data_IF_066111087488
#
_entry.id   IF_066111087488
#
_cell.length_a   1.000
_cell.length_b   1.000
_cell.length_c   1.000
_cell.angle_alpha   90.00
_cell.angle_beta   90.00
_cell.angle_gamma   90.00
#
_symmetry.space_group_name_H-M   'P 1'
#
loop_
_entity.id
_entity.type
_entity.pdbx_description
1 polymer ?
#
# COMPACT_ATOMS: atom_id res chain seq x y z
N UNK A 1 -74.11 8.41 48.95
CA UNK A 1 -73.41 9.32 48.17
C UNK A 1 -72.25 8.95 47.65
N UNK A 2 -72.07 8.88 46.50
CA UNK A 2 -71.07 8.47 46.38
C UNK A 2 -70.49 9.23 45.12
N UNK A 3 -68.98 9.51 45.45
CA UNK A 3 -68.75 10.61 44.28
C UNK A 3 -67.89 10.07 43.24
N UNK A 4 -68.53 10.40 42.03
CA UNK A 4 -67.85 10.01 40.82
C UNK A 4 -66.45 10.88 40.41
N UNK A 5 -65.35 10.13 40.45
CA UNK A 5 -64.38 10.95 39.76
C UNK A 5 -64.01 10.92 38.44
N UNK A 6 -64.35 11.81 37.74
CA UNK A 6 -64.24 11.64 36.15
C UNK A 6 -62.88 11.51 36.22
N UNK A 7 -62.22 10.37 35.68
CA UNK A 7 -60.68 10.74 34.76
C UNK A 7 -60.75 11.15 33.82
N UNK A 8 -60.40 12.14 33.78
CA UNK A 8 -59.93 12.68 32.00
C UNK A 8 -58.50 12.28 31.91
N UNK A 9 -58.02 11.11 30.79
CA UNK A 9 -57.01 10.88 30.26
C UNK A 9 -56.55 11.66 29.47
N UNK A 10 -55.85 12.62 29.29
CA UNK A 10 -55.03 13.41 28.84
C UNK A 10 -53.75 12.91 27.63
N UNK A 11 -54.35 11.97 26.64
CA UNK A 11 -53.88 11.20 25.35
C UNK A 11 -52.80 12.80 24.95
N UNK A 12 -51.85 12.44 25.66
CA UNK A 12 -50.42 13.17 24.74
C UNK A 12 -50.43 12.58 23.33
N UNK A 13 -51.10 12.91 22.10
CA UNK A 13 -50.62 12.37 20.65
C UNK A 13 -48.97 13.05 20.91
N UNK A 14 -47.55 12.35 20.71
CA UNK A 14 -46.67 12.68 20.03
C UNK A 14 -47.16 12.83 18.47
N UNK A 15 -46.92 13.84 18.32
CA UNK A 15 -46.66 14.11 16.83
C UNK A 15 -45.29 13.64 16.47
N UNK A 16 -44.95 12.62 16.62
CA UNK A 16 -44.27 12.41 15.33
C UNK A 16 -44.20 12.82 13.75
N UNK A 17 -43.55 13.80 13.78
CA UNK A 17 -43.41 14.34 12.29
C UNK A 17 -42.10 13.42 11.65
N UNK A 18 -43.37 12.14 11.45
CA UNK A 18 -42.44 10.99 10.34
C UNK A 18 -42.17 12.19 9.11
N UNK A 19 -40.98 13.27 9.15
CA UNK A 19 -41.06 13.86 7.59
C UNK A 19 -40.99 12.97 6.73
N UNK A 20 -42.04 12.81 5.76
CA UNK A 20 -42.35 11.92 4.87
C UNK A 20 -40.86 12.15 4.14
N UNK A 21 -39.99 11.25 3.09
CA UNK A 21 -39.33 10.86 2.77
C UNK A 21 -39.89 12.11 0.89
N UNK A 22 -39.22 13.18 0.77
CA UNK A 22 -39.81 13.57 -0.65
C UNK A 22 -38.83 12.70 -1.76
N UNK A 23 -39.85 12.01 -2.36
CA UNK A 23 -38.98 11.83 -3.66
C UNK A 23 -39.04 12.94 -4.75
N UNK A 24 -37.96 12.81 -5.70
CA UNK A 24 -37.40 13.89 -6.81
C UNK A 24 -37.00 12.91 -8.15
N UNK A 25 -37.82 13.28 -9.15
CA UNK A 25 -37.27 12.97 -9.86
C UNK A 25 -35.23 13.87 -10.47
N UNK A 26 -34.35 13.05 -11.07
CA UNK A 26 -33.27 13.78 -11.15
C UNK A 26 -33.42 15.09 -12.08
N UNK A 27 -34.30 15.04 -13.02
CA UNK A 27 -34.65 16.41 -13.83
C UNK A 27 -35.68 17.53 -12.94
N UNK A 28 -35.81 17.28 -11.56
CA UNK A 28 -36.44 18.16 -10.89
C UNK A 28 -35.82 18.88 -10.09
N UNK A 29 -34.33 18.14 -10.20
CA UNK A 29 -33.75 19.21 -9.30
C UNK A 29 -32.31 19.34 -9.72
N UNK A 30 -31.74 20.69 -8.98
CA UNK A 30 -31.08 21.60 -9.92
C UNK A 30 -29.22 21.19 -9.21
N UNK A 31 -28.16 20.60 -9.64
CA UNK A 31 -27.48 20.18 -8.77
C UNK A 31 -25.98 21.07 -9.51
N UNK A 32 -25.55 22.14 -8.53
CA UNK A 32 -24.58 23.07 -8.84
C UNK A 32 -23.17 22.89 -8.25
N UNK A 33 -22.33 22.98 -9.06
CA UNK A 33 -20.70 22.54 -8.89
C UNK A 33 -20.16 24.24 -8.05
N UNK A 34 -19.98 23.87 -6.73
CA UNK A 34 -19.42 25.37 -6.06
C UNK A 34 -18.04 25.36 -6.27
N UNK A 35 -17.52 24.99 -7.07
CA UNK A 35 -15.78 24.80 -7.63
C UNK A 35 -14.97 24.62 -6.32
N UNK A 36 -15.67 23.89 -5.28
CA UNK A 36 -15.04 23.56 -4.02
C UNK A 36 -14.54 22.61 -3.96
N UNK A 37 -15.22 21.30 -5.00
CA UNK A 37 -15.98 19.84 -5.12
C UNK A 37 -17.00 19.62 -4.07
N UNK A 38 -17.87 20.57 -3.50
CA UNK A 38 -19.15 20.67 -2.68
C UNK A 38 -19.91 20.52 -4.48
N UNK A 39 -21.48 20.08 -4.04
CA UNK A 39 -22.45 19.87 -5.10
C UNK A 39 -23.78 20.66 -4.35
N UNK A 40 -24.15 21.62 -4.54
CA UNK A 40 -25.59 22.50 -3.95
C UNK A 40 -26.80 22.12 -5.36
N UNK A 41 -27.76 21.22 -3.75
CA UNK A 41 -28.61 20.71 -4.84
C UNK A 41 -30.20 21.52 -4.22
N UNK A 42 -30.94 21.92 -5.60
CA UNK A 42 -32.19 22.91 -5.43
C UNK A 42 -33.30 22.18 -5.84
N UNK A 43 -34.63 22.26 -5.70
CA UNK A 43 -36.00 22.32 -6.09
C UNK A 43 -35.80 23.03 -7.33
N UNK A 44 -35.91 22.28 -8.23
CA UNK A 44 -36.14 22.98 -9.65
C UNK A 44 -37.70 24.13 -10.21
N UNK A 45 -38.73 23.42 -9.02
CA UNK A 45 -39.81 23.88 -9.20
C UNK A 45 -40.01 25.76 -8.29
N UNK A 46 -39.44 25.26 -7.00
CA UNK A 46 -39.68 26.47 -5.88
C UNK A 46 -38.53 26.96 -5.92
N UNK A 47 -36.69 26.87 -6.64
CA UNK A 47 -35.70 27.20 -6.66
C UNK A 47 -35.45 27.17 -5.27
N UNK A 48 -36.05 26.70 -3.83
CA UNK A 48 -35.46 26.60 -2.79
C UNK A 48 -34.46 25.24 -2.18
N UNK A 49 -33.34 25.63 -1.44
CA UNK A 49 -32.24 24.58 -1.08
C UNK A 49 -32.58 23.21 -0.73
N UNK A 50 -32.38 22.04 -0.75
CA UNK A 50 -32.81 20.47 -0.16
C UNK A 50 -32.78 20.85 1.18
N UNK A 51 -33.37 20.34 1.88
CA UNK A 51 -33.53 20.14 3.40
C UNK A 51 -34.22 18.82 3.54
N UNK A 52 -33.51 18.04 4.61
CA UNK A 52 -33.90 16.40 4.80
C UNK A 52 -33.54 15.31 4.48
N UNK A 53 -33.91 14.76 4.70
CA UNK A 53 -33.87 13.11 3.48
C UNK A 53 -34.75 13.05 2.40
N UNK A 54 -34.71 13.14 1.25
CA UNK A 54 -34.83 12.79 0.18
C UNK A 54 -34.01 11.83 -0.75
N UNK A 55 -34.78 11.58 -1.49
CA UNK A 55 -34.53 10.36 -2.37
C UNK A 55 -34.95 11.13 -3.75
N UNK A 56 -33.63 10.78 -4.68
CA UNK A 56 -33.18 11.34 -5.98
C UNK A 56 -32.91 10.22 -6.94
N UNK A 57 -34.26 10.29 -7.49
CA UNK A 57 -33.81 8.97 -9.03
C UNK A 57 -33.76 9.76 -10.27
N UNK A 58 -33.25 8.08 -10.92
CA UNK A 58 -32.07 8.43 -12.10
C UNK A 58 -32.72 7.31 -12.89
N UNK A 59 -34.17 7.63 -13.33
CA UNK A 59 -35.27 6.56 -14.11
C UNK A 59 -34.16 6.28 -15.40
N UNK A 60 -33.23 6.42 -15.93
CA UNK A 60 -32.51 6.59 -17.52
C UNK A 60 -31.68 5.38 -16.80
N UNK A 61 -30.55 5.77 -15.63
CA UNK A 61 -30.35 4.55 -15.73
C UNK A 61 -30.37 3.70 -14.52
N UNK A 62 -31.65 3.55 -14.10
CA UNK A 62 -31.73 2.60 -12.81
C UNK A 62 -31.29 3.05 -11.75
N UNK A 63 -30.89 3.93 -10.92
CA UNK A 63 -30.11 4.51 -9.96
C UNK A 63 -31.14 5.68 -9.05
N UNK A 64 -30.83 5.90 -7.77
CA UNK A 64 -31.52 6.06 -7.10
C UNK A 64 -30.41 7.05 -6.18
N UNK A 65 -30.22 8.14 -5.34
CA UNK A 65 -29.19 8.54 -4.02
C UNK A 65 -30.36 8.73 -3.39
N UNK A 66 -30.24 8.26 -2.04
CA UNK A 66 -31.04 8.20 -0.40
C UNK A 66 -30.25 9.09 0.35
N UNK A 67 -30.52 10.53 0.27
CA UNK A 67 -29.42 11.09 1.35
C UNK A 67 -30.15 12.65 2.11
N UNK A 68 -29.59 12.88 3.22
CA UNK A 68 -29.96 13.75 4.18
C UNK A 68 -28.83 15.04 3.77
N UNK A 69 -29.89 16.03 3.41
CA UNK A 69 -29.27 17.31 2.92
C UNK A 69 -29.86 18.46 4.06
N UNK A 70 -28.66 19.65 3.99
CA UNK A 70 -29.04 21.02 4.90
C UNK A 70 -28.53 21.96 4.03
N UNK A 71 -29.37 22.57 3.85
CA UNK A 71 -29.49 23.70 2.70
C UNK A 71 -28.94 23.47 1.31
N UNK A 72 -29.22 22.67 0.64
CA UNK A 72 -29.09 21.73 -0.36
C UNK A 72 -27.81 21.34 -0.64
N UNK A 73 -26.56 20.92 0.85
CA UNK A 73 -25.59 20.19 0.34
C UNK A 73 -25.75 19.11 1.10
N UNK A 74 -25.42 17.66 1.06
CA UNK A 74 -25.14 16.64 1.73
C UNK A 74 -25.17 16.83 3.22
N UNK A 75 -26.10 16.41 4.05
CA UNK A 75 -25.41 16.28 5.64
C UNK A 75 -26.34 15.45 6.52
N UNK A 76 -25.16 14.66 6.18
CA UNK A 76 -25.93 13.02 7.05
C UNK A 76 -25.66 12.27 6.20
N UNK A 77 -26.85 11.09 5.95
CA UNK A 77 -27.07 9.90 5.64
C UNK A 77 -26.36 10.05 4.41
N UNK A 78 -25.68 8.83 3.16
CA UNK A 78 -25.83 8.63 2.22
C UNK A 78 -26.21 7.32 1.74
N UNK A 79 -26.46 7.26 0.99
CA UNK A 79 -26.69 5.73 0.39
C UNK A 79 -26.91 5.94 -1.57
N UNK A 80 -26.34 4.82 -2.28
CA UNK A 80 -26.09 5.28 -3.75
C UNK A 80 -27.03 3.25 -4.38
N UNK A 81 -27.61 3.62 -4.82
CA UNK A 81 -27.85 2.42 -5.61
C UNK A 81 -28.34 2.44 -7.01
N UNK A 82 -27.94 0.93 -7.39
CA UNK A 82 -28.26 0.46 -8.82
C UNK A 82 -29.33 -0.29 -9.00
N UNK A 83 -29.90 -0.95 -9.70
CA UNK A 83 -30.57 -1.53 -9.93
C UNK A 83 -31.78 -2.47 -8.52
N UNK A 84 -32.26 -1.38 -8.22
CA UNK A 84 -32.65 -1.71 -6.52
C UNK A 84 -31.44 -2.17 -5.70
N UNK A 85 -30.07 -1.94 -5.79
CA UNK A 85 -28.81 -3.12 -4.92
C UNK A 85 -28.40 -1.93 -4.27
N UNK A 86 -27.76 -1.65 -3.16
CA UNK A 86 -27.13 -0.59 -2.26
C UNK A 86 -25.52 -0.95 -2.96
N UNK A 87 -24.96 -0.01 -3.45
CA UNK A 87 -23.69 -0.16 -4.22
C UNK A 87 -22.74 1.07 -3.47
N UNK A 88 -23.16 2.14 -2.72
CA UNK A 88 -22.26 2.43 -2.01
C UNK A 88 -22.87 3.04 -0.70
N UNK A 89 -22.60 3.60 0.30
CA UNK A 89 -23.17 4.32 1.42
C UNK A 89 -21.81 5.04 2.58
N UNK A 90 -22.62 5.87 3.30
CA UNK A 90 -21.69 6.49 4.05
C UNK A 90 -22.44 8.23 4.41
N UNK A 91 -21.27 8.74 5.18
CA UNK A 91 -21.80 10.17 5.31
C UNK A 91 -21.57 11.21 4.82
N UNK A 92 -21.83 12.19 5.01
CA UNK A 92 -21.05 13.52 4.34
C UNK A 92 -21.65 14.82 5.58
N UNK A 93 -20.81 15.62 5.69
CA UNK A 93 -20.90 17.17 6.76
C UNK A 93 -20.60 18.25 5.59
N UNK A 94 -21.72 19.26 5.84
CA UNK A 94 -21.67 20.52 4.91
C UNK A 94 -20.96 20.39 3.30
N UNK A 95 -21.57 19.09 2.75
CA UNK A 95 -21.09 18.64 1.46
C UNK A 95 -19.61 18.00 1.14
N UNK A 96 -19.22 18.02 2.26
CA UNK A 96 -17.92 16.44 2.34
C UNK A 96 -18.06 15.26 2.72
N UNK A 97 -17.14 14.30 2.64
CA UNK A 97 -17.56 12.72 2.74
C UNK A 97 -17.02 13.26 4.15
N UNK A 98 -17.45 12.31 4.94
CA UNK A 98 -16.96 12.41 6.66
C UNK A 98 -17.66 11.14 7.62
N UNK A 99 -16.57 10.66 7.74
CA UNK A 99 -16.39 9.42 8.17
C UNK A 99 -16.13 8.27 6.99
N UNK A 100 -16.91 7.25 7.40
CA UNK A 100 -16.30 5.62 6.59
C UNK A 100 -17.71 5.49 5.53
N UNK A 101 -17.11 5.31 4.28
CA UNK A 101 -17.78 5.26 2.40
C UNK A 101 -16.99 3.77 2.56
N UNK A 102 -18.59 2.96 2.52
CA UNK A 102 -18.21 1.29 2.01
C UNK A 102 -18.91 1.20 0.72
N UNK A 103 -18.25 0.61 -0.26
CA UNK A 103 -18.77 0.18 -1.50
C UNK A 103 -18.74 -1.12 -1.90
N UNK A 104 -20.00 -1.83 -2.61
CA UNK A 104 -20.69 -3.10 -2.76
C UNK A 104 -20.06 -3.40 -3.87
N UNK A 105 -20.25 -5.19 -4.47
CA UNK A 105 -20.25 -5.19 -5.78
C UNK A 105 -21.85 -5.58 -6.01
N UNK A 106 -21.81 -6.24 -7.08
CA UNK A 106 -23.45 -6.00 -7.56
C UNK A 106 -24.19 -7.59 -7.16
N UNK A 107 -23.34 -8.49 -6.14
CA UNK A 107 -23.96 -9.07 -5.61
C UNK A 107 -23.83 -8.25 -4.12
N UNK A 108 -23.51 -7.76 -3.97
CA UNK A 108 -23.99 -6.92 -2.28
C UNK A 108 -23.00 -7.10 -1.29
N UNK A 109 -21.73 -7.93 -1.64
CA UNK A 109 -20.56 -8.44 -0.88
C UNK A 109 -20.00 -6.55 -0.93
N UNK A 110 -19.00 -6.48 0.38
CA UNK A 110 -18.29 -5.79 0.40
C UNK A 110 -16.96 -5.57 -0.30
N UNK A 111 -16.71 -4.42 -1.16
CA UNK A 111 -15.83 -4.45 -1.75
C UNK A 111 -14.05 -3.40 -1.10
N UNK A 112 -15.00 -2.50 -0.85
CA UNK A 112 -13.82 -1.62 -0.21
C UNK A 112 -14.67 -0.84 0.80
N UNK A 113 -13.58 -0.10 1.84
CA UNK A 113 -14.36 1.13 2.69
C UNK A 113 -13.22 2.04 3.15
N UNK A 114 -13.67 2.69 3.06
CA UNK A 114 -12.67 4.18 3.04
C UNK A 114 -13.36 5.20 3.99
N UNK A 115 -12.18 5.62 5.30
CA UNK A 115 -12.32 6.36 6.19
C UNK A 115 -12.09 7.85 5.35
N UNK A 116 -12.85 8.91 5.80
CA UNK A 116 -13.18 10.45 5.35
C UNK A 116 -13.25 11.53 6.73
N UNK A 117 -12.13 12.53 6.40
CA UNK A 117 -12.75 13.99 7.56
C UNK A 117 -12.18 14.94 6.40
N UNK A 118 -13.62 15.91 6.63
CA UNK A 118 -13.50 16.96 5.68
C UNK A 118 -12.88 16.73 4.47
N UNK A 119 -13.63 15.68 3.76
CA UNK A 119 -13.80 15.30 2.17
C UNK A 119 -12.27 14.72 1.75
N UNK A 120 -11.35 14.41 2.88
CA UNK A 120 -10.34 13.74 2.40
C UNK A 120 -9.38 12.43 3.31
N UNK A 121 -9.33 11.52 2.86
CA UNK A 121 -9.37 10.39 3.37
C UNK A 121 -8.29 10.32 4.27
N UNK A 122 -8.65 9.90 5.54
CA UNK A 122 -8.42 10.68 6.81
C UNK A 122 -8.57 9.30 7.88
N UNK A 123 -8.09 8.14 8.26
CA UNK A 123 -7.78 7.19 9.17
C UNK A 123 -7.82 5.57 8.09
N UNK A 124 -8.36 4.24 8.03
CA UNK A 124 -8.09 3.39 7.25
C UNK A 124 -8.86 3.15 5.42
N UNK A 125 -8.32 2.89 4.96
CA UNK A 125 -8.69 2.53 3.88
C UNK A 125 -8.57 0.64 3.56
N UNK A 126 -9.57 0.18 3.20
CA UNK A 126 -9.75 -1.70 2.91
C UNK A 126 -10.37 -1.84 2.23
N UNK A 127 -9.82 -2.52 1.03
CA UNK A 127 -10.17 -3.26 0.15
C UNK A 127 -10.62 -5.03 0.71
N UNK A 128 -11.14 -5.71 0.03
CA UNK A 128 -11.94 -7.34 0.12
C UNK A 128 -11.47 -7.93 -1.06
N UNK A 129 -11.65 -9.29 -0.96
CA UNK A 129 -11.50 -10.53 -1.82
C UNK A 129 -12.91 -10.71 -1.84
N UNK A 130 -13.81 -11.28 -2.80
CA UNK A 130 -14.91 -11.76 -2.83
C UNK A 130 -15.11 -12.58 -1.81
N UNK A 131 -14.48 -13.37 -1.45
CA UNK A 131 -14.47 -13.97 0.26
C UNK A 131 -14.98 -13.01 1.32
N UNK A 132 -14.77 -11.92 1.16
CA UNK A 132 -15.11 -11.05 2.19
C UNK A 132 -14.15 -10.83 3.14
N UNK A 133 -12.28 -11.36 3.04
CA UNK A 133 -11.21 -11.24 3.71
C UNK A 133 -10.66 -9.99 3.15
N UNK A 134 -10.10 -9.71 3.95
CA UNK A 134 -9.17 -8.24 3.93
C UNK A 134 -8.30 -8.78 2.55
N UNK A 135 -8.05 -7.81 1.63
CA UNK A 135 -7.05 -7.96 0.50
C UNK A 135 -5.89 -7.06 0.85
N UNK A 136 -6.31 -5.67 1.28
CA UNK A 136 -5.03 -4.86 1.91
C UNK A 136 -5.77 -3.52 2.52
N UNK A 137 -4.94 -2.95 3.62
CA UNK A 137 -5.66 -2.60 4.58
C UNK A 137 -4.61 -1.07 4.47
N UNK A 138 -4.95 0.24 4.30
CA UNK A 138 -3.59 1.56 3.91
C UNK A 138 -4.18 2.54 5.35
N UNK A 139 -3.37 3.32 5.96
CA UNK A 139 -3.71 4.48 6.97
C UNK A 139 -3.63 5.86 5.77
N UNK A 140 -4.11 6.52 6.48
CA UNK A 140 -4.18 7.81 5.75
C UNK A 140 -4.61 8.63 6.93
N UNK A 141 -3.97 9.99 6.55
CA UNK A 141 -3.79 11.80 7.42
C UNK A 141 -3.72 12.54 6.40
N UNK A 142 -4.79 13.27 6.30
CA UNK A 142 -5.27 14.18 5.50
C UNK A 142 -5.12 14.47 3.90
N UNK A 143 -5.10 13.06 3.72
CA UNK A 143 -4.88 12.48 2.16
C UNK A 143 -4.13 11.94 1.72
N UNK A 144 -2.86 11.69 2.26
CA UNK A 144 -1.62 11.52 2.61
C UNK A 144 -1.69 9.98 3.16
N UNK A 145 -1.02 8.97 2.71
CA UNK A 145 -0.44 7.72 3.53
C UNK A 145 0.66 8.08 4.19
N UNK A 146 -0.23 7.39 5.47
CA UNK A 146 0.44 7.70 6.75
C UNK A 146 0.18 6.69 7.83
N UNK A 147 1.08 5.22 8.67
CA UNK A 147 0.76 4.40 9.14
C UNK A 147 0.93 3.08 8.40
N UNK A 148 0.27 2.38 8.66
CA UNK A 148 0.73 0.43 8.42
C UNK A 148 -0.01 0.80 6.95
N UNK A 149 0.64 -0.37 5.94
CA UNK A 149 -0.10 -0.87 4.70
C UNK A 149 0.19 -2.05 4.82
N UNK A 150 -0.77 -2.87 5.51
CA UNK A 150 -0.97 -4.62 5.22
C UNK A 150 -1.27 -4.94 3.85
N UNK A 151 -1.16 -5.87 3.15
CA UNK A 151 -1.86 -7.05 2.20
C UNK A 151 -1.65 -8.28 2.39
N UNK A 152 -2.52 -8.96 2.11
CA UNK A 152 -2.44 -10.06 2.35
C UNK A 152 -2.98 -11.50 0.97
N UNK A 153 -2.85 -12.55 0.80
CA UNK A 153 -2.78 -13.61 0.28
C UNK A 153 -4.30 -13.87 0.44
N UNK A 154 -5.25 -14.19 -0.77
CA UNK A 154 -6.75 -14.73 -0.58
C UNK A 154 -6.92 -16.59 0.60
N UNK A 155 -6.25 -16.36 1.12
CA UNK A 155 -6.60 -17.45 2.15
C UNK A 155 -6.22 -16.23 3.53
N UNK A 156 -5.74 -15.13 3.51
CA UNK A 156 -5.43 -14.58 4.89
C UNK A 156 -3.97 -14.37 5.06
N UNK A 157 -2.88 -15.28 4.71
CA UNK A 157 -1.34 -14.88 4.92
C UNK A 157 -1.54 -13.76 4.49
N UNK A 158 -0.27 -13.31 5.58
CA UNK A 158 0.33 -12.03 5.45
C UNK A 158 1.08 -11.65 4.54
N UNK A 159 1.43 -10.70 3.39
CA UNK A 159 2.44 -10.51 1.99
C UNK A 159 3.44 -9.40 2.39
N UNK A 160 2.87 -8.41 3.01
CA UNK A 160 3.33 -7.35 2.92
C UNK A 160 3.36 -6.57 4.06
N UNK A 161 3.98 -5.70 5.20
CA UNK A 161 4.01 -5.12 6.19
C UNK A 161 4.97 -3.81 5.97
N UNK A 162 4.08 -2.94 5.80
CA UNK A 162 5.03 -1.79 5.55
C UNK A 162 4.42 -0.55 6.50
N UNK A 163 5.46 0.42 6.12
CA UNK A 163 4.91 1.71 6.87
C UNK A 163 5.32 2.74 6.69
N UNK A 164 4.73 4.01 6.10
CA UNK A 164 4.56 5.23 5.69
C UNK A 164 4.29 6.56 6.55
N UNK A 165 4.74 7.04 6.46
CA UNK A 165 5.37 9.11 6.80
C UNK A 165 4.97 10.00 5.72
N UNK A 166 3.62 10.56 6.00
CA UNK A 166 3.69 11.73 4.98
C UNK A 166 3.51 11.29 3.04
N UNK A 167 3.38 10.10 3.33
CA UNK A 167 3.00 9.30 1.61
C UNK A 167 4.69 8.43 1.46
N UNK A 168 5.57 8.90 1.96
CA UNK A 168 6.83 8.31 2.04
C UNK A 168 7.08 6.69 2.80
N UNK A 169 7.77 5.65 2.21
CA UNK A 169 8.35 4.53 3.11
C UNK A 169 9.35 4.84 3.91
N UNK A 170 8.49 4.66 5.26
CA UNK A 170 9.97 5.08 6.29
C UNK A 170 10.26 3.12 7.15
N UNK A 171 11.01 3.48 8.09
CA UNK A 171 11.79 2.19 9.00
C UNK A 171 11.74 0.92 8.23
N UNK A 172 11.38 0.20 9.08
CA UNK A 172 11.94 -1.50 8.42
C UNK A 172 10.30 -2.04 7.85
N UNK A 173 10.45 -2.51 6.20
CA UNK A 173 9.64 -2.53 5.31
C UNK A 173 9.76 -4.58 5.45
N UNK A 174 8.14 -5.48 5.32
CA UNK A 174 8.72 -6.28 5.40
C UNK A 174 8.06 -7.06 4.37
N UNK A 175 8.59 -7.86 3.53
CA UNK A 175 7.38 -8.63 1.90
C UNK A 175 7.77 -10.34 2.82
N UNK A 176 6.57 -10.91 2.31
CA UNK A 176 6.07 -12.36 2.82
C UNK A 176 6.39 -13.31 1.41
N UNK A 177 6.91 -14.23 1.57
CA UNK A 177 6.45 -15.36 0.08
C UNK A 177 4.97 -15.42 0.32
N UNK A 178 4.39 -15.99 -0.84
CA UNK A 178 3.26 -16.29 -1.08
C UNK A 178 2.69 -17.71 -0.50
N UNK A 179 1.65 -17.69 0.40
CA UNK A 179 1.52 -18.93 0.93
C UNK A 179 2.04 -19.55 2.53
N UNK A 180 2.89 -18.63 2.41
CA UNK A 180 3.75 -18.70 3.65
C UNK A 180 3.90 -17.74 4.94
N UNK A 181 4.30 -17.31 5.33
CA UNK A 181 4.97 -16.67 6.80
C UNK A 181 6.55 -16.44 6.76
N UNK A 182 7.10 -17.19 5.77
CA UNK A 182 8.50 -16.97 5.80
C UNK A 182 8.72 -15.47 4.66
N UNK A 183 9.90 -14.77 5.09
CA UNK A 183 10.05 -13.75 4.91
C UNK A 183 10.90 -13.78 3.71
N UNK A 184 10.36 -12.96 2.74
CA UNK A 184 10.85 -13.00 1.65
C UNK A 184 12.30 -11.65 1.31
N UNK A 185 11.85 -10.63 1.99
CA UNK A 185 12.38 -8.97 1.84
C UNK A 185 12.57 -8.43 2.71
N UNK A 186 13.47 -7.80 3.47
CA UNK A 186 13.59 -6.56 4.45
C UNK A 186 14.29 -5.52 3.75
N UNK A 187 13.54 -4.97 3.80
CA UNK A 187 14.82 -3.00 3.46
C UNK A 187 14.40 -2.33 4.44
N UNK A 188 15.02 -1.23 4.80
CA UNK A 188 14.97 -0.06 5.45
C UNK A 188 14.59 1.50 4.61
N UNK A 189 13.74 1.88 5.10
CA UNK A 189 14.15 3.38 5.21
C UNK A 189 14.19 4.52 5.87
N UNK A 190 14.76 5.53 5.48
CA UNK A 190 15.23 6.90 6.55
C UNK A 190 13.72 7.44 6.06
N UNK A 191 14.05 8.70 7.22
CA UNK A 191 12.78 9.91 7.21
C UNK A 191 12.37 10.53 5.91
N UNK A 192 13.11 10.60 4.78
CA UNK A 192 13.34 10.87 3.54
C UNK A 192 12.48 10.22 2.49
N UNK A 193 12.57 8.54 2.91
CA UNK A 193 11.86 7.89 1.58
C UNK A 193 13.23 6.80 0.83
N UNK A 194 14.50 7.12 1.12
CA UNK A 194 15.36 6.36 0.87
C UNK A 194 15.75 5.35 1.25
N UNK A 195 16.01 4.33 0.61
CA UNK A 195 16.91 3.39 1.00
C UNK A 195 18.20 3.41 2.40
N UNK A 196 18.21 2.72 3.40
CA UNK A 196 18.93 3.42 4.45
C UNK A 196 18.98 2.48 5.68
N UNK A 197 19.87 1.61 5.34
CA UNK A 197 20.30 0.39 6.08
C UNK A 197 20.26 -1.08 5.99
N UNK A 198 20.10 -2.24 6.92
CA UNK A 198 20.42 -3.50 6.17
C UNK A 198 19.32 -3.51 5.25
N UNK A 199 19.63 -4.50 4.16
CA UNK A 199 18.72 -5.61 2.96
C UNK A 199 18.85 -6.90 3.55
N UNK A 200 18.33 -7.52 3.43
CA UNK A 200 18.20 -8.93 3.38
C UNK A 200 17.35 -9.18 1.93
N UNK A 201 17.37 -10.23 1.13
CA UNK A 201 16.20 -11.22 0.50
C UNK A 201 16.44 -12.31 0.12
N UNK A 202 15.98 -13.41 0.05
CA UNK A 202 15.48 -14.80 -0.09
C UNK A 202 14.78 -14.54 -1.14
N UNK A 203 15.35 -15.13 -2.27
CA UNK A 203 14.32 -15.96 -3.57
C UNK A 203 13.82 -17.21 -3.70
N UNK A 204 12.67 -17.30 -4.17
CA UNK A 204 12.07 -18.72 -4.23
C UNK A 204 13.11 -19.31 -5.84
N UNK A 205 13.50 -20.52 -5.50
CA UNK A 205 13.11 -21.93 -6.54
C UNK A 205 14.83 -21.92 -6.72
N UNK A 206 15.53 -22.15 -5.62
CA UNK A 206 17.08 -22.45 -5.81
C UNK A 206 17.95 -20.62 -6.55
N UNK A 207 16.98 -19.56 -5.94
CA UNK A 207 18.19 -18.30 -6.18
C UNK A 207 18.53 -17.88 -4.64
N UNK A 208 19.77 -17.43 -4.74
CA UNK A 208 20.54 -17.08 -3.99
C UNK A 208 20.08 -15.86 -2.47
N UNK A 209 20.20 -16.03 -1.26
CA UNK A 209 19.61 -15.16 -0.25
C UNK A 209 20.61 -14.11 -0.54
N UNK A 210 20.61 -12.82 -0.50
CA UNK A 210 21.32 -11.86 -0.87
C UNK A 210 21.50 -10.82 0.71
N UNK A 211 22.18 -10.38 1.16
CA UNK A 211 22.52 -9.68 2.42
C UNK A 211 23.40 -8.30 1.68
N UNK A 212 23.03 -7.44 2.53
CA UNK A 212 23.71 -5.83 2.03
C UNK A 212 23.21 -4.88 3.01
N UNK A 213 23.91 -3.43 2.54
CA UNK A 213 23.54 -2.44 3.29
C UNK A 213 23.46 -1.11 1.85
N UNK A 214 22.17 -0.47 2.55
CA UNK A 214 21.99 0.95 1.76
C UNK A 214 22.36 1.92 2.52
N UNK A 215 22.97 2.97 1.78
CA UNK A 215 22.79 4.67 2.37
C UNK A 215 22.26 5.29 1.39
N UNK A 216 21.38 6.37 1.60
CA UNK A 216 21.07 6.69 0.51
C UNK A 216 20.76 6.63 -0.10
N UNK A 217 19.95 5.65 -0.90
CA UNK A 217 19.91 4.60 -2.04
C UNK A 217 20.40 3.78 -2.31
N UNK A 218 22.22 4.04 -2.04
CA UNK A 218 22.93 3.48 -2.61
C UNK A 218 23.53 2.43 -1.89
N UNK A 219 24.08 0.84 -2.53
CA UNK A 219 24.75 -0.23 -2.04
C UNK A 219 26.24 0.47 -1.18
N UNK A 220 25.76 0.11 -0.21
CA UNK A 220 27.27 0.80 0.71
C UNK A 220 27.76 -0.36 1.49
N UNK A 221 29.04 -0.87 1.71
CA UNK A 221 29.70 -1.75 2.43
C UNK A 221 29.71 -3.13 1.93
N UNK A 222 29.90 -4.24 2.14
CA UNK A 222 29.48 -5.74 1.82
C UNK A 222 28.19 -6.15 1.50
N UNK A 223 28.37 -6.84 0.46
CA UNK A 223 27.08 -7.22 0.07
C UNK A 223 27.66 -8.72 -0.17
N UNK A 224 26.69 -9.63 0.51
CA UNK A 224 26.64 -11.44 0.44
C UNK A 224 25.89 -11.97 -0.66
N UNK A 225 26.27 -12.86 -1.28
CA UNK A 225 25.28 -13.74 -1.91
C UNK A 225 25.77 -15.36 -1.47
N UNK A 226 24.35 -15.43 -0.89
CA UNK A 226 24.67 -16.93 -0.44
C UNK A 226 23.49 -17.99 -1.47
N UNK A 227 24.01 -19.25 -1.46
CA UNK A 227 23.59 -20.24 -2.40
C UNK A 227 22.11 -21.12 -1.44
N UNK A 228 21.48 -21.98 -1.69
CA UNK A 228 20.19 -22.30 -0.57
C UNK A 228 21.00 -23.14 0.19
N UNK A 229 22.31 -23.75 -0.05
CA UNK A 229 23.04 -24.79 0.69
C UNK A 229 23.66 -23.59 2.20
N UNK A 230 23.45 -22.46 2.07
CA UNK A 230 24.22 -21.67 3.32
C UNK A 230 25.37 -21.37 2.72
N UNK A 231 26.02 -21.73 1.26
CA UNK A 231 27.40 -21.41 1.06
C UNK A 231 27.54 -20.06 0.50
N UNK A 232 28.53 -19.28 0.87
CA UNK A 232 28.66 -17.96 0.28
C UNK A 232 29.33 -17.97 -1.27
N UNK A 233 28.45 -17.73 -2.00
CA UNK A 233 28.69 -17.17 -3.47
C UNK A 233 29.48 -16.15 -4.13
N UNK A 234 29.22 -15.02 -3.32
CA UNK A 234 29.95 -13.95 -3.81
C UNK A 234 29.78 -13.07 -2.82
N UNK A 235 30.95 -12.29 -2.70
CA UNK A 235 31.21 -11.24 -1.57
C UNK A 235 31.69 -10.10 -2.86
N UNK A 236 30.77 -8.71 -2.83
CA UNK A 236 31.05 -7.64 -3.35
C UNK A 236 31.08 -6.48 -2.46
N UNK A 237 32.18 -5.21 -2.34
CA UNK A 237 32.13 -4.23 -1.61
C UNK A 237 31.71 -2.97 -2.20
N UNK A 238 31.03 -1.76 -1.71
CA UNK A 238 30.82 -1.12 -2.74
C UNK A 238 30.75 0.15 -1.50
N UNK A 239 31.13 1.42 -2.25
CA UNK A 239 31.13 3.06 -1.61
C UNK A 239 30.54 3.75 -2.28
N UNK A 240 29.36 4.25 -1.79
CA UNK A 240 28.39 5.27 -2.30
C UNK A 240 27.94 5.02 -3.68
N UNK A 241 27.48 3.50 -4.18
CA UNK A 241 26.94 2.94 -5.05
C UNK A 241 28.17 2.37 -6.12
N UNK A 242 29.02 2.83 -5.63
CA UNK A 242 30.08 2.36 -6.93
C UNK A 242 31.16 0.49 -5.88
N UNK A 243 31.40 -0.15 -6.79
CA UNK A 243 31.92 -1.39 -6.53
C UNK A 243 33.42 -0.52 -6.20
N UNK A 244 33.70 -0.70 -4.99
CA UNK A 244 35.21 -0.41 -4.16
C UNK A 244 35.63 -1.61 -3.22
N UNK A 245 36.97 -2.13 -3.66
CA UNK A 245 37.61 -2.54 -2.83
C UNK A 245 37.78 -4.07 -3.10
N UNK A 246 37.74 -4.87 -2.22
CA UNK A 246 37.67 -6.78 -2.22
C UNK A 246 36.45 -7.06 -2.97
N UNK A 247 36.59 -8.03 -4.04
CA UNK A 247 35.24 -8.66 -4.48
C UNK A 247 36.07 -10.29 -4.26
N UNK A 248 35.21 -11.04 -4.12
CA UNK A 248 35.48 -12.71 -4.09
C UNK A 248 33.93 -13.53 -4.57
N UNK A 249 34.53 -14.83 -5.57
CA UNK A 249 33.79 -15.06 -5.89
C UNK A 249 34.07 -16.39 -5.45
N UNK A 250 32.98 -17.79 -5.56
CA UNK A 250 33.28 -18.86 -4.85
C UNK A 250 32.16 -19.98 -6.09
N UNK A 251 32.94 -20.98 -5.91
CA UNK A 251 32.61 -22.30 -6.60
C UNK A 251 31.09 -22.58 -6.24
N UNK A 252 29.91 -22.60 -6.84
CA UNK A 252 29.04 -23.26 -6.08
C UNK A 252 29.09 -24.75 -5.87
N UNK A 253 29.78 -25.81 -6.22
CA UNK A 253 29.78 -27.07 -6.18
C UNK A 253 30.69 -27.66 -4.85
N UNK A 254 32.07 -26.66 -4.63
CA UNK A 254 32.72 -27.25 -3.82
C UNK A 254 32.89 -26.43 -2.69
N UNK A 255 32.39 -25.02 -2.63
CA UNK A 255 32.29 -23.89 -1.64
C UNK A 255 34.17 -22.99 -1.62
N UNK A 256 34.71 -23.81 -2.78
CA UNK A 256 36.08 -22.96 -3.15
C UNK A 256 35.98 -21.51 -3.72
N UNK A 257 37.15 -21.09 -2.88
CA UNK A 257 37.46 -19.55 -3.88
C UNK A 257 37.45 -19.73 -5.47
N UNK A 258 36.88 -19.24 -6.31
CA UNK A 258 36.94 -18.97 -7.86
C UNK A 258 37.71 -17.50 -7.75
N UNK A 259 37.27 -16.98 -7.88
CA UNK A 259 37.64 -15.47 -8.24
C UNK A 259 38.19 -14.72 -6.77
N UNK A 260 39.07 -13.49 -6.98
CA UNK A 260 39.34 -12.25 -6.37
C UNK A 260 39.63 -11.44 -6.87
N UNK A 261 39.23 -10.13 -6.48
CA UNK A 261 40.31 -9.14 -7.28
C UNK A 261 39.78 -7.56 -6.69
N UNK A 262 40.21 -7.20 -6.81
CA UNK A 262 40.67 -5.41 -5.90
C UNK A 262 38.91 -4.46 -7.17
N UNK A 263 38.43 -3.73 -6.59
CA UNK A 263 37.91 -2.70 -7.75
C UNK A 263 38.02 -1.33 -7.30
N UNK A 264 38.06 -0.61 -7.77
CA UNK A 264 38.07 1.22 -7.81
C UNK A 264 37.38 1.80 -8.49
N UNK A 265 36.36 2.36 -8.00
CA UNK A 265 35.61 2.95 -8.89
C UNK A 265 34.85 2.30 -10.26
N UNK A 266 34.18 1.50 -10.08
CA UNK A 266 33.35 0.71 -10.68
C UNK A 266 34.56 -0.24 -12.28
N UNK A 267 35.74 -0.64 -11.54
CA UNK A 267 37.24 -1.04 -12.07
C UNK A 267 37.78 -1.89 -11.73
N UNK A 268 38.57 -2.66 -12.60
CA UNK A 268 39.44 -3.88 -11.81
C UNK A 268 40.79 -2.88 -11.62
N UNK A 269 41.29 -2.50 -10.40
CA UNK A 269 42.30 -1.49 -10.10
C UNK A 269 43.32 -2.45 -8.73
N UNK A 270 44.08 -3.33 -8.93
CA UNK A 270 44.81 -3.81 -8.21
C UNK A 270 44.89 -5.46 -8.26
N UNK A 271 45.10 -6.30 -7.40
CA UNK A 271 45.19 -7.18 -7.93
C UNK A 271 44.37 -8.36 -8.12
N UNK A 272 44.15 -9.70 -9.64
CA UNK A 272 43.09 -10.55 -9.65
C UNK A 272 43.67 -11.55 -9.60
N UNK A 273 42.97 -12.69 -9.50
CA UNK A 273 43.34 -13.84 -8.95
C UNK A 273 42.56 -15.09 -9.40
N UNK A 274 42.77 -15.78 -9.95
CA UNK A 274 41.89 -17.32 -10.57
C UNK A 274 42.14 -18.29 -9.66
N UNK A 275 41.54 -19.00 -9.17
CA UNK A 275 42.01 -20.55 -8.59
C UNK A 275 41.14 -21.80 -9.41
N UNK A 276 41.80 -22.80 -9.17
CA UNK A 276 40.80 -24.11 -9.28
C UNK A 276 39.81 -24.73 -8.39
N UNK A 277 39.03 -24.64 -8.89
CA UNK A 277 37.39 -24.53 -8.26
C UNK A 277 37.69 -26.12 -7.62
N UNK A 278 38.17 -27.31 -8.02
CA UNK A 278 38.38 -28.86 -7.02
C UNK A 278 39.26 -28.51 -6.23
N UNK A 279 40.31 -28.15 -6.21
CA UNK A 279 41.67 -28.20 -5.54
C UNK A 279 41.56 -26.70 -4.60
N UNK A 280 41.22 -25.67 -4.74
CA UNK A 280 41.63 -24.56 -4.35
C UNK A 280 42.83 -23.43 -5.28
N UNK A 281 43.79 -24.32 -5.70
CA UNK A 281 45.06 -23.93 -6.10
C UNK A 281 45.32 -22.65 -7.58
N UNK A 282 46.10 -21.87 -7.44
CA UNK A 282 46.19 -20.36 -7.95
C UNK A 282 46.40 -21.07 -9.42
N UNK A 283 46.15 -20.39 -10.31
CA UNK A 283 45.95 -20.70 -11.24
C UNK A 283 46.19 -19.73 -12.65
N UNK A 284 45.50 -18.52 -12.33
CA UNK A 284 46.22 -16.78 -12.80
C UNK A 284 46.29 -16.19 -11.44
N UNK A 285 47.05 -15.36 -11.98
CA UNK A 285 47.43 -13.77 -11.39
C UNK A 285 47.84 -12.77 -12.08
N UNK A 286 47.14 -12.16 -12.36
CA UNK A 286 47.24 -10.27 -12.54
C UNK A 286 47.19 -9.24 -12.09
N UNK A 287 47.90 -8.05 -12.42
CA UNK A 287 47.71 -6.70 -12.08
C UNK A 287 46.61 -6.03 -12.79
N UNK A 288 46.02 -5.33 -12.29
CA UNK A 288 44.93 -4.33 -12.98
C UNK A 288 45.14 -2.75 -12.46
N UNK A 289 44.87 -1.78 -13.52
CA UNK A 289 44.97 -0.92 -13.19
C UNK A 289 43.64 0.11 -14.09
N UNK A 290 43.30 0.92 -13.59
CA UNK A 290 42.03 1.28 -14.14
C UNK A 290 41.34 0.44 -14.95
N UNK A 291 41.06 -0.72 -14.96
CA UNK A 291 40.06 -1.97 -15.85
C UNK A 291 41.29 -2.57 -16.74
N UNK A 292 42.69 -2.14 -17.15
CA UNK A 292 43.65 -2.97 -17.82
C UNK A 292 44.15 -3.69 -17.03
N UNK A 293 45.16 -4.57 -17.70
CA UNK A 293 46.27 -5.46 -17.18
C UNK A 293 47.09 -4.39 -17.15
N UNK A 294 48.27 -4.21 -15.90
CA UNK A 294 49.05 -3.26 -16.15
C UNK A 294 50.10 -4.16 -15.20
N UNK A 295 51.16 -4.46 -15.95
CA UNK A 295 52.68 -5.18 -15.49
C UNK A 295 52.56 -6.69 -16.12
N UNK A 296 52.89 -8.21 -15.15
CA UNK A 296 52.76 -8.89 -15.13
C UNK A 296 51.99 -10.09 -14.91
N UNK A 297 51.80 -10.95 -16.40
CA UNK A 297 50.46 -11.59 -15.79
C UNK A 297 51.02 -13.14 -15.75
N UNK A 298 50.48 -14.09 -14.73
CA UNK A 298 51.41 -15.19 -14.91
C UNK A 298 50.05 -16.19 -14.81
N UNK A 299 50.25 -17.49 -16.09
CA UNK A 299 49.09 -18.85 -15.74
C UNK A 299 50.07 -19.94 -15.08
N UNK A 300 49.83 -20.39 -13.93
CA UNK A 300 50.27 -21.33 -13.11
C UNK A 300 49.51 -23.15 -13.87
N UNK A 301 50.65 -23.77 -14.19
CA UNK A 301 49.73 -25.58 -14.56
C UNK A 301 49.79 -26.07 -13.72
N UNK A 302 48.49 -26.28 -13.42
CA UNK A 302 48.36 -27.18 -11.98
C UNK A 302 48.73 -29.05 -12.69
N UNK A 303 49.46 -29.41 -11.76
CA UNK A 303 49.60 -30.78 -12.54
C UNK A 303 49.23 -31.54 -11.37
#
# INVERSE_FOLDING_TARGET
>A
MKKLILFIGLLLFAFLNVCAQKEYQIEQVSAINMGDGRILFRDLKTDKPLNGEHRIIDGYHSAYILADFKEGLYNGKYEEHEYNKLICEGAYKEGRKNGVFKMYSDEGRLKEEKSYKDGKLDGAHKTYYTTGKVERERNYRMGKQDGKELSYDFDGTLRMDHTYKDGKQVGKQFTFMKGTYELHETVYYNENGQKDGDYSSIFIFGLPHVLGHYKNDQKDGRWITIAESGDTLMIETYVNGREEGLHVSFDRKTGTRKREFYMKNDRKDGLYREYDPENGELIYEATYQYGRINGKERRLIVT
#
